data_IF_194438750503
#
_entry.id   IF_194438750503
#
_cell.length_a   1.000
_cell.length_b   1.000
_cell.length_c   1.000
_cell.angle_alpha   90.00
_cell.angle_beta   90.00
_cell.angle_gamma   90.00
#
_symmetry.space_group_name_H-M   'P 1'
#
loop_
_entity.id
_entity.type
_entity.pdbx_description
1 polymer ?
#
# COMPACT_ATOMS: atom_id res chain seq x y z
N UNK A 1 -3.43 -14.26 -13.49
CA UNK A 1 -1.88 -13.49 -14.04
C UNK A 1 -1.14 -13.60 -12.95
N UNK A 2 -0.11 -13.20 -12.96
CA UNK A 2 1.51 -13.08 -11.74
C UNK A 2 1.60 -12.00 -11.35
N UNK A 3 1.16 -10.81 -11.95
CA UNK A 3 1.52 -9.22 -11.43
C UNK A 3 0.01 -9.48 -10.34
N UNK A 4 -1.18 -10.21 -10.35
CA UNK A 4 -1.79 -9.67 -9.70
C UNK A 4 -1.43 -10.95 -8.26
N UNK A 5 -0.91 -11.75 -8.38
CA UNK A 5 -0.32 -12.38 -7.65
C UNK A 5 0.97 -12.14 -6.66
N UNK A 6 1.56 -11.00 -7.17
CA UNK A 6 3.01 -10.34 -6.86
C UNK A 6 2.37 -9.27 -5.87
N UNK A 7 1.73 -8.58 -6.85
CA UNK A 7 0.71 -6.92 -5.85
C UNK A 7 -0.07 -7.72 -4.81
N UNK A 8 -0.93 -8.91 -4.85
CA UNK A 8 -0.97 -8.99 -3.23
C UNK A 8 -0.20 -9.43 -2.65
N UNK A 9 1.16 -10.29 -2.94
CA UNK A 9 2.02 -10.44 -1.99
C UNK A 9 2.57 -9.17 -1.26
N UNK A 10 2.63 -7.95 -2.28
CA UNK A 10 3.48 -6.78 -1.69
C UNK A 10 2.70 -6.18 -0.73
N UNK A 11 1.42 -6.12 -1.00
CA UNK A 11 0.28 -5.45 -0.31
C UNK A 11 0.15 -6.24 1.34
N UNK A 12 0.47 -7.65 1.52
CA UNK A 12 -0.04 -8.60 2.72
C UNK A 12 1.26 -8.08 3.38
N UNK A 13 2.61 -8.47 2.75
CA UNK A 13 3.74 -8.28 3.42
C UNK A 13 4.19 -7.06 3.37
N UNK A 14 3.65 -5.90 2.88
CA UNK A 14 3.83 -4.46 3.67
C UNK A 14 2.90 -4.28 5.06
N UNK A 15 1.76 -4.75 4.42
CA UNK A 15 0.87 -4.64 5.74
C UNK A 15 1.47 -5.00 7.22
N UNK A 16 1.77 -6.53 6.70
CA UNK A 16 2.53 -7.59 8.04
C UNK A 16 3.64 -5.88 8.94
N UNK A 17 4.72 -5.96 7.73
CA UNK A 17 5.55 -4.20 8.41
C UNK A 17 5.33 -3.64 8.76
N UNK A 18 4.42 -2.82 8.41
CA UNK A 18 3.32 -1.49 9.02
C UNK A 18 3.08 -2.11 10.58
N UNK A 19 2.01 -3.03 10.71
CA UNK A 19 1.53 -3.39 11.95
C UNK A 19 2.50 -3.98 12.68
N UNK A 20 4.07 -4.37 12.53
CA UNK A 20 5.13 -4.31 13.36
C UNK A 20 5.80 -3.04 13.87
N UNK A 21 5.95 -1.93 12.64
CA UNK A 21 6.50 -0.66 13.07
C UNK A 21 5.36 0.11 13.60
N UNK A 22 3.95 -0.05 13.53
CA UNK A 22 2.77 0.55 14.75
C UNK A 22 2.90 0.43 15.88
N UNK A 23 3.50 -1.22 16.37
CA UNK A 23 4.12 -1.46 17.63
C UNK A 23 4.83 -0.75 18.38
N UNK A 24 6.14 -0.48 17.68
CA UNK A 24 7.36 1.07 18.46
C UNK A 24 6.70 1.65 18.70
N UNK A 25 5.45 2.89 18.21
CA UNK A 25 4.96 4.03 18.89
C UNK A 25 5.69 4.85 18.52
N UNK A 26 5.23 6.06 18.29
CA UNK A 26 5.99 7.36 18.19
C UNK A 26 6.60 7.85 19.04
N UNK A 27 7.93 8.63 18.64
CA UNK A 27 8.25 8.65 16.86
C UNK A 27 8.59 8.21 16.29
N UNK A 28 9.51 7.20 16.51
CA UNK A 28 10.39 6.27 15.85
C UNK A 28 9.47 5.07 14.83
N UNK A 29 8.45 4.73 15.60
CA UNK A 29 7.33 3.98 15.08
C UNK A 29 6.43 4.60 13.73
N UNK A 30 6.61 5.91 13.90
CA UNK A 30 5.63 6.61 12.82
C UNK A 30 6.46 7.22 11.63
N UNK A 31 7.82 7.25 11.62
CA UNK A 31 8.75 6.94 10.60
C UNK A 31 9.04 6.28 9.64
N UNK A 32 9.11 4.57 10.68
CA UNK A 32 9.18 3.67 10.15
C UNK A 32 7.95 3.22 9.30
N UNK A 33 6.59 3.60 9.80
CA UNK A 33 5.67 2.91 9.24
C UNK A 33 5.60 4.11 7.54
N UNK A 34 5.46 5.23 7.87
CA UNK A 34 5.58 6.12 6.84
C UNK A 34 6.73 5.23 6.00
N UNK A 35 8.18 5.09 6.09
CA UNK A 35 8.90 4.18 4.99
C UNK A 35 8.60 3.03 4.74
N UNK A 36 7.59 2.12 5.35
CA UNK A 36 7.45 1.05 4.96
C UNK A 36 5.83 1.54 3.84
N UNK A 37 4.96 2.35 4.28
CA UNK A 37 3.88 2.73 3.17
C UNK A 37 4.84 3.27 1.71
N UNK A 38 5.25 4.09 1.84
CA UNK A 38 6.53 4.43 0.95
C UNK A 38 6.92 3.33 -0.27
N UNK A 39 7.93 2.25 1.02
CA UNK A 39 8.39 1.10 0.16
C UNK A 39 7.13 0.19 -0.65
N UNK A 40 6.28 0.10 0.06
CA UNK A 40 4.83 -0.78 -0.50
C UNK A 40 4.39 -0.03 -1.70
N UNK A 41 4.25 1.56 -1.83
CA UNK A 41 3.63 1.94 -2.96
C UNK A 41 4.73 1.51 -3.99
N UNK A 42 6.42 1.83 -4.01
CA UNK A 42 7.13 1.62 -4.87
C UNK A 42 7.22 -0.11 -5.47
N UNK A 43 6.32 -1.12 -4.56
CA UNK A 43 6.55 -2.18 -4.76
C UNK A 43 5.58 -2.39 -5.78
N UNK A 44 4.40 -1.79 -5.09
CA UNK A 44 2.80 -2.03 -6.13
C UNK A 44 3.22 -1.39 -7.78
N UNK A 45 4.10 -0.58 -7.48
CA UNK A 45 4.17 0.14 -9.20
C UNK A 45 4.74 -0.64 -9.93
N UNK A 46 6.23 -1.01 -9.00
CA UNK A 46 6.45 -2.22 -10.16
C UNK A 46 6.50 -3.45 -10.17
N UNK A 47 5.60 -4.29 -9.79
CA UNK A 47 4.77 -5.14 -9.97
C UNK A 47 3.44 -4.88 -10.78
N UNK A 48 3.04 -3.97 -11.11
CA UNK A 48 2.25 -3.35 -12.13
C UNK A 48 2.89 -2.99 -13.32
N UNK A 49 4.18 -3.19 -13.80
CA UNK A 49 4.12 -2.84 -15.10
C UNK A 49 3.85 -4.40 -15.78
N UNK A 50 3.74 -4.27 -17.00
CA UNK A 50 2.95 -4.78 -18.22
C UNK A 50 1.78 -6.03 -17.30
N UNK A 51 0.89 -5.52 -16.51
CA UNK A 51 0.31 -5.94 -16.53
C UNK A 51 -1.24 -5.50 -17.40
N UNK A 52 -2.14 -5.90 -17.78
CA UNK A 52 -3.51 -5.29 -18.21
C UNK A 52 -3.95 -3.79 -17.64
N UNK A 53 -5.12 -2.83 -18.47
CA UNK A 53 -4.97 -1.70 -18.07
C UNK A 53 -6.18 -1.66 -16.59
N UNK A 54 -6.72 -2.52 -16.29
CA UNK A 54 -7.65 -2.59 -15.12
C UNK A 54 -6.94 -2.61 -14.00
N UNK A 55 -5.99 -3.55 -14.37
CA UNK A 55 -4.88 -4.04 -12.91
C UNK A 55 -3.73 -3.03 -12.35
N UNK A 56 -3.51 -2.62 -13.87
CA UNK A 56 -2.49 -1.24 -13.79
C UNK A 56 -3.27 0.06 -13.24
N UNK A 57 -4.34 0.44 -13.75
CA UNK A 57 -5.39 1.34 -12.46
C UNK A 57 -5.77 1.05 -11.24
N UNK A 58 -5.93 -0.18 -10.88
CA UNK A 58 -6.05 -0.18 -9.52
C UNK A 58 -4.80 -0.31 -8.55
N UNK A 59 -3.67 -0.54 -9.48
CA UNK A 59 -2.48 -0.79 -8.75
C UNK A 59 -1.96 1.08 -8.80
N UNK A 60 -2.32 1.53 -9.29
CA UNK A 60 -1.63 3.41 -9.34
C UNK A 60 -2.74 3.60 -8.53
N UNK A 61 -4.17 3.82 -7.83
CA UNK A 61 -4.78 3.90 -7.13
C UNK A 61 -4.28 3.36 -5.54
N UNK A 62 -4.07 1.78 -5.01
CA UNK A 62 -3.23 1.22 -4.14
C UNK A 62 -1.66 2.19 -3.94
N UNK A 63 -0.94 2.45 -4.75
CA UNK A 63 -0.18 3.11 -4.65
C UNK A 63 0.25 4.66 -4.16
N UNK A 64 -0.69 5.06 -5.05
CA UNK A 64 -1.42 6.93 -4.34
C UNK A 64 -1.18 6.79 -2.88
N UNK A 65 -2.35 5.89 -2.44
CA UNK A 65 -3.05 6.05 -1.42
C UNK A 65 -2.07 5.07 -0.14
N UNK A 66 -0.97 4.28 -0.57
CA UNK A 66 0.06 3.95 0.68
C UNK A 66 0.94 5.42 0.47
N UNK A 67 1.21 6.35 -0.85
CA UNK A 67 1.98 6.96 -0.59
C UNK A 67 1.58 8.59 0.30
N UNK A 68 -0.01 8.42 -0.30
CA UNK A 68 -0.73 9.32 0.86
C UNK A 68 -0.80 9.63 2.77
N UNK A 69 -0.89 7.78 2.75
CA UNK A 69 -0.39 7.29 4.19
C UNK A 69 1.26 7.57 4.63
N UNK A 70 2.17 7.39 3.55
CA UNK A 70 3.24 8.18 4.31
C UNK A 70 3.46 9.37 4.46
N UNK A 71 2.70 10.46 4.11
CA UNK A 71 2.94 11.41 3.93
C UNK A 71 2.28 11.93 5.11
N UNK A 72 1.16 11.17 5.58
CA UNK A 72 -0.04 11.48 6.87
C UNK A 72 1.26 11.28 8.48
N UNK A 73 1.52 10.02 7.65
CA UNK A 73 2.41 9.32 9.48
C UNK A 73 3.39 10.24 9.15
N UNK A 74 4.59 10.71 8.43
CA UNK A 74 5.52 11.71 8.37
C UNK A 74 5.24 13.51 8.95
N UNK A 75 3.85 13.88 9.22
CA UNK A 75 3.82 14.86 9.12
C UNK A 75 3.38 15.10 10.43
N UNK A 76 3.11 14.05 11.54
CA UNK A 76 3.08 14.34 13.22
C UNK A 76 3.28 12.96 13.65
N UNK A 77 3.84 12.89 15.12
CA UNK A 77 3.75 11.88 16.08
C UNK A 77 2.59 11.34 16.63
N UNK A 78 1.45 12.26 16.55
CA UNK A 78 0.09 11.88 16.39
C UNK A 78 -1.10 11.58 15.43
N UNK A 79 -0.57 11.44 14.16
CA UNK A 79 -1.31 11.54 13.10
C UNK A 79 -1.63 9.93 12.95
N UNK A 80 -3.17 9.58 13.10
CA UNK A 80 -3.41 8.62 12.82
C UNK A 80 -4.34 8.75 11.53
N UNK A 81 -4.03 8.35 10.16
CA UNK A 81 -4.61 8.77 9.20
C UNK A 81 -5.80 7.26 9.00
N UNK A 82 -7.14 7.72 7.95
CA UNK A 82 -7.23 6.45 7.96
C UNK A 82 -7.06 5.61 6.88
N UNK A 83 -7.19 4.28 6.98
CA UNK A 83 -6.73 3.24 6.03
C UNK A 83 -7.90 2.67 5.04
N UNK A 84 -9.37 3.56 5.25
CA UNK A 84 -10.01 2.90 4.23
C UNK A 84 -10.37 3.33 2.44
N UNK A 85 -9.72 4.27 2.39
CA UNK A 85 -8.97 4.71 0.84
C UNK A 85 -8.48 3.50 0.65
N UNK A 86 -7.26 3.11 0.98
CA UNK A 86 -6.62 1.82 0.77
C UNK A 86 -7.34 1.13 0.68
N UNK A 87 -8.27 0.27 1.50
CA UNK A 87 -9.07 -0.98 1.62
C UNK A 87 -9.79 -1.04 0.60
N UNK A 88 -10.69 -0.13 -0.18
CA UNK A 88 -11.11 0.43 -1.27
C UNK A 88 -10.45 -0.01 -2.37
N UNK A 89 -9.38 0.95 -3.15
CA UNK A 89 -8.61 0.18 -3.81
C UNK A 89 -8.13 -0.96 -3.47
N UNK A 90 -7.83 -1.68 -2.60
CA UNK A 90 -7.60 -3.37 -3.11
C UNK A 90 -8.62 -4.05 -3.26
N UNK A 91 -9.81 -3.77 -2.94
CA UNK A 91 -11.05 -3.90 -3.30
C UNK A 91 -11.43 -3.94 -5.18
N UNK A 92 -10.76 -3.25 -5.42
CA UNK A 92 -10.70 -2.69 -6.79
C UNK A 92 -10.08 -3.46 -7.18
N UNK A 93 -8.65 -3.93 -7.02
CA UNK A 93 -7.70 -4.67 -7.35
C UNK A 93 -8.28 -5.84 -7.45
N UNK A 94 -9.02 -6.73 -6.24
CA UNK A 94 -9.27 -8.02 -6.73
C UNK A 94 -10.01 -8.09 -7.24
N UNK A 95 -11.06 -7.46 -8.21
CA UNK A 95 -12.34 -7.09 -8.66
C UNK A 95 -11.35 -7.06 -10.15
N UNK A 96 -10.30 -6.64 -10.14
CA UNK A 96 -9.94 -5.87 -12.00
C UNK A 96 -8.76 -7.80 -11.90
N UNK A 97 -8.44 -8.22 -10.51
CA UNK A 97 -7.50 -9.44 -10.36
C UNK A 97 -8.31 -11.02 -11.29
N UNK A 98 -10.14 -10.96 -10.54
CA UNK A 98 -10.73 -11.98 -10.74
C UNK A 98 -11.06 -11.92 -12.25
N UNK A 99 -11.10 -10.88 -12.87
CA UNK A 99 -11.34 -10.39 -14.38
C UNK A 99 -10.41 -10.71 -15.52
N UNK A 100 -9.24 -11.00 -14.72
CA UNK A 100 -8.01 -10.81 -15.72
C UNK A 100 -7.49 -12.14 -16.12
#
# INVERSE_FOLDING_TARGET
MKACADIKKDIKDNAAKVTEAEKIGPPAGHFAVSAQWAAGSVAILAHSIGANEAVTAASEKIQNEMMGLSDAYNKSAKAKPSKKALEAAVKELDTACSAA
#
